data_IF_949199926348
#
_entry.id   IF_949199926348
#
_cell.length_a   1.000
_cell.length_b   1.000
_cell.length_c   1.000
_cell.angle_alpha   90.00
_cell.angle_beta   90.00
_cell.angle_gamma   90.00
#
_symmetry.space_group_name_H-M   'P 1'
#
loop_
_entity.id
_entity.type
_entity.pdbx_description
1 polymer ?
#
# COMPACT_ATOMS: atom_id res chain seq x y z
N UNK A 1 19.13 -15.86 20.75
CA UNK A 1 18.46 -15.16 19.65
C UNK A 1 18.40 -13.61 19.61
N UNK A 2 18.22 -13.16 18.36
CA UNK A 2 18.08 -11.71 17.97
C UNK A 2 16.91 -11.25 18.63
N UNK A 3 16.95 -9.96 19.09
CA UNK A 3 16.30 -9.57 19.89
C UNK A 3 14.85 -8.76 18.61
N UNK A 4 14.76 -9.13 17.96
CA UNK A 4 13.92 -8.68 16.41
C UNK A 4 12.52 -9.38 16.20
N UNK A 5 11.21 -8.90 15.99
CA UNK A 5 9.93 -9.58 15.64
C UNK A 5 9.84 -8.51 13.92
N UNK A 6 8.86 -9.90 13.56
CA UNK A 6 8.69 -9.49 12.00
C UNK A 6 7.20 -8.62 12.01
N UNK A 7 7.17 -7.47 11.35
CA UNK A 7 6.45 -6.05 11.95
C UNK A 7 5.38 -6.48 10.33
N UNK A 8 5.48 -7.60 9.84
CA UNK A 8 4.40 -7.87 8.72
C UNK A 8 4.78 -7.88 7.19
N UNK A 9 4.79 -8.56 6.20
CA UNK A 9 4.94 -9.05 4.65
C UNK A 9 4.09 -8.71 4.07
N UNK A 10 4.55 -9.15 2.73
CA UNK A 10 3.63 -8.85 1.16
C UNK A 10 3.26 -9.85 0.94
N UNK A 11 1.79 -10.01 0.65
CA UNK A 11 0.71 -10.76 -0.34
C UNK A 11 0.49 -10.10 -1.56
N UNK A 12 0.88 -10.40 -2.49
CA UNK A 12 0.76 -10.24 -4.09
C UNK A 12 -0.90 -10.84 -3.88
N UNK A 13 -1.95 -10.27 -3.92
CA UNK A 13 -3.60 -10.12 -4.47
C UNK A 13 -3.69 -10.02 -5.58
N UNK A 14 -4.85 -10.37 -5.93
CA UNK A 14 -5.26 -10.57 -7.65
C UNK A 14 -6.73 -10.56 -7.71
N UNK A 15 -8.09 -9.84 -6.57
CA UNK A 15 -9.12 -9.60 -6.33
C UNK A 15 -9.83 -8.23 -7.26
N UNK A 16 -9.49 -7.55 -7.92
CA UNK A 16 -9.25 -6.93 -9.31
C UNK A 16 -9.92 -7.76 -10.38
N UNK A 17 -8.92 -9.07 -10.97
CA UNK A 17 -9.33 -9.81 -11.90
C UNK A 17 -9.61 -11.52 -11.43
N UNK A 18 -9.33 -11.96 -10.12
CA UNK A 18 -9.67 -13.45 -9.63
C UNK A 18 -10.92 -13.27 -8.32
N UNK A 19 -11.08 -14.60 -8.68
CA UNK A 19 -11.93 -14.75 -7.73
C UNK A 19 -11.99 -14.81 -6.12
N UNK A 20 -12.16 -14.54 -4.86
CA UNK A 20 -11.37 -14.70 -3.60
C UNK A 20 -11.17 -15.67 -3.66
N UNK A 21 -12.09 -17.16 -3.61
CA UNK A 21 -11.41 -18.26 -2.88
C UNK A 21 -9.98 -18.82 -3.43
N UNK A 22 -9.24 -18.31 -4.95
CA UNK A 22 -7.89 -18.29 -5.23
C UNK A 22 -7.15 -17.57 -4.43
N UNK A 23 -7.57 -16.39 -4.07
CA UNK A 23 -6.50 -15.43 -2.65
C UNK A 23 -6.67 -16.41 -1.94
N UNK A 24 -7.89 -16.75 -1.38
CA UNK A 24 -7.95 -17.56 0.18
C UNK A 24 -6.91 -18.67 -0.01
N UNK A 25 -6.72 -19.57 -0.27
CA UNK A 25 -6.35 -20.65 -0.98
C UNK A 25 -4.59 -20.19 -0.99
N UNK A 26 -4.56 -19.09 -1.86
CA UNK A 26 -2.94 -18.54 -1.58
C UNK A 26 -2.30 -18.39 -0.43
N UNK A 27 -2.99 -17.33 0.27
CA UNK A 27 -2.78 -16.69 1.72
C UNK A 27 -2.46 -17.52 3.01
N UNK A 28 -3.36 -18.69 3.05
CA UNK A 28 -3.15 -19.61 3.73
C UNK A 28 -1.73 -20.22 4.53
N UNK A 29 -0.99 -20.47 3.62
CA UNK A 29 0.91 -20.36 4.11
C UNK A 29 1.10 -19.15 5.00
N UNK A 30 0.73 -18.17 4.54
CA UNK A 30 1.34 -16.89 5.08
C UNK A 30 0.84 -16.87 6.30
N UNK A 31 -0.71 -17.01 6.30
CA UNK A 31 -1.30 -17.17 7.81
C UNK A 31 -0.77 -17.85 9.13
N UNK A 32 -0.47 -19.45 8.27
CA UNK A 32 0.05 -20.22 9.26
C UNK A 32 1.52 -19.25 10.04
N UNK A 33 2.04 -19.11 8.63
CA UNK A 33 3.34 -18.83 9.33
C UNK A 33 3.41 -17.14 10.06
N UNK A 34 2.78 -16.50 9.79
CA UNK A 34 2.85 -15.33 10.32
C UNK A 34 2.10 -15.20 11.94
N UNK A 35 1.36 -16.07 11.88
CA UNK A 35 1.08 -16.67 13.46
C UNK A 35 1.51 -16.76 14.32
N UNK A 36 2.64 -17.93 13.40
CA UNK A 36 3.30 -18.83 14.41
C UNK A 36 4.52 -17.75 14.82
N UNK A 37 4.80 -16.72 14.00
CA UNK A 37 6.22 -15.49 14.37
C UNK A 37 5.44 -13.97 15.17
N UNK A 38 3.90 -14.07 15.49
CA UNK A 38 3.45 -13.13 16.41
C UNK A 38 3.36 -11.89 15.23
N UNK A 39 3.51 -11.77 14.14
CA UNK A 39 3.25 -10.95 13.08
C UNK A 39 1.94 -10.06 13.35
N UNK A 40 2.04 -8.70 13.39
CA UNK A 40 0.93 -8.36 13.42
C UNK A 40 -0.14 -7.91 12.18
N UNK A 41 0.59 -8.37 11.07
CA UNK A 41 -0.63 -7.89 9.88
C UNK A 41 -0.11 -8.36 8.81
N UNK A 42 -0.43 -8.71 7.60
CA UNK A 42 -0.43 -9.13 6.33
C UNK A 42 -0.73 -8.05 5.50
N UNK A 43 0.22 -7.68 4.46
CA UNK A 43 0.41 -6.50 3.81
C UNK A 43 -0.27 -7.09 2.49
N UNK A 44 -1.19 -6.59 1.98
CA UNK A 44 -1.78 -6.36 0.90
C UNK A 44 -1.31 -5.56 -0.11
N UNK A 45 -1.22 -5.95 -1.40
CA UNK A 45 -0.70 -5.11 -2.67
C UNK A 45 -1.67 -6.32 -3.57
N UNK A 46 -2.47 -5.25 -4.49
CA UNK A 46 -3.16 -5.50 -5.67
C UNK A 46 -2.21 -5.45 -6.95
N UNK A 47 -2.48 -6.46 -7.37
CA UNK A 47 -0.92 -7.30 -8.63
C UNK A 47 -1.51 -7.48 -9.86
N UNK A 48 -3.33 -8.05 -9.57
CA UNK A 48 -3.92 -8.33 -10.72
C UNK A 48 -4.16 -7.85 -12.05
N UNK A 49 -3.75 -6.14 -12.20
CA UNK A 49 -3.50 -5.59 -13.23
C UNK A 49 -2.45 -4.45 -13.12
N UNK A 50 -1.79 -5.27 -11.60
CA UNK A 50 -0.55 -4.00 -11.86
C UNK A 50 0.55 -4.19 -13.05
N UNK A 51 1.19 -2.78 -13.13
CA UNK A 51 2.58 -2.97 -14.20
C UNK A 51 3.55 -2.65 -13.12
N UNK A 52 3.34 -2.56 -12.25
CA UNK A 52 4.56 -2.64 -11.12
C UNK A 52 5.79 -3.39 -11.28
N UNK A 53 6.00 -4.81 -12.11
CA UNK A 53 6.79 -5.46 -12.15
C UNK A 53 6.86 -5.40 -14.19
N UNK A 54 6.54 -4.96 -14.23
CA UNK A 54 6.77 -5.00 -16.37
C UNK A 54 7.14 -3.69 -16.39
N UNK A 55 8.70 -3.71 -16.46
CA UNK A 55 9.73 -3.01 -17.14
C UNK A 55 9.02 -2.01 -18.42
N UNK A 56 8.89 -3.13 -19.37
CA UNK A 56 8.22 -2.72 -20.56
C UNK A 56 6.95 -1.47 -20.70
N UNK A 57 6.07 -1.25 -19.25
CA UNK A 57 5.22 -0.34 -19.05
C UNK A 57 5.45 0.90 -19.12
N UNK A 58 5.26 1.72 -19.52
CA UNK A 58 5.79 3.21 -18.86
C UNK A 58 3.99 3.20 -17.33
N UNK A 59 4.76 4.56 -16.62
CA UNK A 59 4.03 4.87 -15.56
C UNK A 59 2.61 5.26 -15.89
N UNK A 60 2.73 6.17 -17.36
CA UNK A 60 1.59 6.59 -17.98
C UNK A 60 0.24 5.59 -18.50
N UNK A 61 0.45 4.26 -18.31
CA UNK A 61 0.03 3.31 -18.95
C UNK A 61 -0.70 2.15 -17.28
N UNK A 62 -0.53 2.46 -16.31
CA UNK A 62 -1.02 1.70 -15.08
C UNK A 62 -2.60 1.88 -15.13
N UNK A 63 -3.48 0.86 -15.01
CA UNK A 63 -4.12 0.12 -14.55
C UNK A 63 -5.22 1.72 -14.41
N UNK A 64 -6.59 1.55 -14.05
CA UNK A 64 -7.35 2.96 -13.90
C UNK A 64 -9.01 1.74 -13.61
N UNK A 65 -9.57 2.09 -12.09
CA UNK A 65 -10.87 1.27 -12.35
C UNK A 65 -11.66 2.21 -12.76
N UNK A 66 -13.05 2.25 -13.34
CA UNK A 66 -14.31 2.85 -13.23
C UNK A 66 -14.73 3.21 -11.71
N UNK A 67 -15.70 4.27 -11.59
CA UNK A 67 -16.22 4.18 -10.05
C UNK A 67 -17.26 2.80 -9.90
N UNK A 68 -17.90 2.13 -10.61
CA UNK A 68 -18.43 1.03 -10.56
C UNK A 68 -17.37 -0.21 -9.67
N UNK A 69 -15.98 -0.13 -10.95
CA UNK A 69 -15.06 -1.65 -10.64
C UNK A 69 -14.79 -0.92 -8.97
N UNK A 70 -14.67 0.06 -8.49
CA UNK A 70 -13.64 0.68 -7.70
C UNK A 70 -14.59 0.55 -6.25
N UNK A 71 -16.00 0.37 -6.18
CA UNK A 71 -17.20 0.15 -5.96
C UNK A 71 -17.22 -1.58 -5.51
N UNK A 72 -16.59 -2.11 -6.69
CA UNK A 72 -16.84 -3.49 -6.79
C UNK A 72 -15.96 -4.03 -5.83
N UNK A 73 -14.99 -3.46 -6.02
CA UNK A 73 -13.56 -3.49 -5.66
C UNK A 73 -13.42 -3.42 -4.51
N UNK A 74 -13.48 -2.07 -3.57
CA UNK A 74 -13.81 -2.06 -2.46
C UNK A 74 -14.51 -2.93 -1.45
N UNK A 75 -15.54 -3.14 -1.98
CA UNK A 75 -16.41 -4.65 -1.38
C UNK A 75 -15.58 -5.99 -1.52
N UNK A 76 -14.97 -6.63 -2.59
CA UNK A 76 -14.50 -8.01 -2.46
C UNK A 76 -13.22 -7.72 -1.59
N UNK A 77 -12.47 -6.90 -1.62
CA UNK A 77 -11.18 -6.47 -0.96
C UNK A 77 -11.75 -6.20 1.38
N UNK A 78 -12.57 -5.86 0.75
CA UNK A 78 -13.15 -5.93 2.55
C UNK A 78 -13.61 -7.38 2.84
N UNK A 79 -14.18 -8.30 1.86
CA UNK A 79 -14.88 -9.52 2.54
C UNK A 79 -13.53 -10.65 2.38
N UNK A 80 -12.30 -9.74 1.61
CA UNK A 80 -10.75 -10.90 2.07
C UNK A 80 -10.67 -10.67 3.30
N UNK A 81 -10.77 -8.92 3.75
CA UNK A 81 -9.79 -8.57 4.83
C UNK A 81 -10.87 -9.41 6.40
N UNK A 82 -11.71 -9.11 6.22
CA UNK A 82 -13.23 -9.53 7.14
C UNK A 82 -12.20 -10.80 7.21
N UNK A 83 -12.48 -11.96 6.24
CA UNK A 83 -11.89 -13.12 6.56
C UNK A 83 -10.86 -13.55 6.84
N UNK A 84 -9.49 -12.79 6.21
CA UNK A 84 -8.27 -13.07 7.07
C UNK A 84 -8.29 -12.68 8.62
N UNK A 85 -8.93 -11.71 8.89
CA UNK A 85 -9.33 -11.19 10.21
C UNK A 85 -9.78 -12.32 11.38
N UNK A 86 -10.93 -12.94 10.72
CA UNK A 86 -11.76 -14.49 11.05
C UNK A 86 -10.48 -15.07 11.44
N UNK A 87 -9.36 -15.47 10.54
CA UNK A 87 -8.14 -16.33 10.77
C UNK A 87 -7.57 -15.62 11.72
N UNK A 88 -7.57 -15.04 12.47
CA UNK A 88 -6.81 -14.07 13.53
C UNK A 88 -5.02 -14.02 12.50
N UNK A 89 -5.23 -13.18 11.47
CA UNK A 89 -4.69 -12.98 10.80
C UNK A 89 -4.85 -11.53 9.64
N UNK A 90 -4.76 -10.18 10.54
CA UNK A 90 -5.64 -8.77 9.70
C UNK A 90 -4.43 -8.59 8.73
N UNK A 91 -5.30 -7.74 7.56
CA UNK A 91 -4.78 -6.98 6.44
C UNK A 91 -4.37 -5.62 6.74
N UNK A 92 -3.45 -5.22 5.89
CA UNK A 92 -3.37 -3.94 5.21
C UNK A 92 -2.93 -3.31 4.50
N UNK A 93 -3.72 -2.69 4.00
CA UNK A 93 -4.09 -2.68 2.26
C UNK A 93 -2.57 -1.45 1.61
N UNK A 94 -1.96 -1.67 0.94
CA UNK A 94 -0.94 -0.98 -0.01
C UNK A 94 -1.48 -0.49 -0.76
N UNK A 95 -1.64 0.63 -0.98
CA UNK A 95 -1.86 1.93 -2.24
C UNK A 95 -0.35 1.60 -2.80
N UNK A 96 -0.47 1.54 -4.16
CA UNK A 96 0.95 1.49 -4.68
C UNK A 96 1.01 2.24 -6.13
N UNK A 97 1.92 2.74 -6.59
CA UNK A 97 2.66 2.58 -7.48
C UNK A 97 2.38 2.14 -8.51
N UNK A 98 1.80 2.52 -10.08
CA UNK A 98 1.63 1.09 -11.16
C UNK A 98 0.50 0.14 -10.46
N UNK A 99 0.11 0.37 -9.59
CA UNK A 99 -1.28 -0.38 -8.75
C UNK A 99 -2.95 0.60 -9.54
N UNK A 100 -3.64 -0.85 -9.32
CA UNK A 100 -5.15 0.23 -9.72
C UNK A 100 -5.79 1.43 -8.60
N UNK A 101 -4.95 1.44 -7.60
CA UNK A 101 -5.01 2.10 -6.13
C UNK A 101 -3.90 2.62 -6.01
N UNK A 102 -3.52 4.21 -6.72
CA UNK A 102 -2.13 4.87 -6.73
C UNK A 102 -2.18 5.97 -5.85
N UNK A 103 -2.92 7.19 -6.96
CA UNK A 103 -3.16 8.43 -6.40
C UNK A 103 -3.93 8.34 -5.58
N UNK A 104 -3.84 9.65 -4.48
CA UNK A 104 -4.74 10.15 -3.86
C UNK A 104 -6.30 10.25 -3.95
N UNK A 105 -6.74 10.66 -4.84
CA UNK A 105 -7.99 10.61 -5.13
C UNK A 105 -8.42 9.49 -5.38
N UNK A 106 -7.20 8.05 -5.85
CA UNK A 106 -7.80 6.40 -5.72
C UNK A 106 -8.27 6.18 -4.79
N UNK A 107 -7.13 6.07 -3.75
CA UNK A 107 -6.92 5.74 -2.16
C UNK A 107 -8.12 6.35 -1.69
N UNK A 108 -8.69 7.87 -1.70
CA UNK A 108 -10.18 7.99 -1.04
C UNK A 108 -11.32 7.68 -1.78
N UNK A 109 -10.86 7.56 -2.97
CA UNK A 109 -12.14 6.55 -3.32
C UNK A 109 -11.95 4.81 -2.79
N UNK A 110 -11.51 4.07 -3.10
CA UNK A 110 -10.82 3.04 -2.40
C UNK A 110 -11.73 3.07 -0.84
N UNK A 111 -10.93 4.05 0.25
CA UNK A 111 -11.27 3.87 1.64
C UNK A 111 -12.88 3.86 1.62
N UNK A 112 -13.50 5.11 0.49
CA UNK A 112 -14.81 5.07 1.01
C UNK A 112 -15.47 3.92 0.39
N UNK A 113 -15.25 2.96 -0.29
CA UNK A 113 -15.98 2.36 -0.84
C UNK A 113 -15.30 0.78 -0.19
N UNK A 114 -14.63 0.64 0.60
CA UNK A 114 -14.01 -0.32 1.39
C UNK A 114 -14.12 -0.39 3.07
N UNK A 115 -14.90 -1.63 3.74
CA UNK A 115 -15.14 -1.24 5.38
C UNK A 115 -13.96 -1.47 6.30
N UNK A 116 -14.53 -1.73 7.16
CA UNK A 116 -13.47 -1.85 8.41
C UNK A 116 -12.54 -2.80 8.57
N UNK A 117 -13.45 -4.01 7.73
CA UNK A 117 -12.47 -4.96 8.16
C UNK A 117 -10.59 -5.05 7.16
N UNK A 118 -10.95 -4.03 6.37
CA UNK A 118 -9.45 -3.49 5.40
C UNK A 118 -8.88 -2.22 5.66
N UNK A 119 -8.02 -2.32 6.84
CA UNK A 119 -7.56 -1.64 7.27
C UNK A 119 -5.77 -0.79 5.95
N UNK A 120 -5.67 0.49 6.34
CA UNK A 120 -4.39 0.89 5.57
C UNK A 120 -3.47 0.77 5.98
N UNK A 121 -2.33 0.44 5.19
CA UNK A 121 -1.00 0.79 5.28
C UNK A 121 -0.67 2.23 4.37
N UNK A 122 -0.20 2.99 5.13
CA UNK A 122 0.08 4.04 4.69
C UNK A 122 1.23 4.40 3.87
N UNK A 123 1.89 4.38 2.97
CA UNK A 123 3.29 4.47 2.65
C UNK A 123 3.74 5.78 1.97
N UNK A 124 3.88 6.46 2.49
CA UNK A 124 4.60 8.19 2.85
C UNK A 124 5.51 8.34 0.83
N UNK A 125 5.89 7.49 0.47
CA UNK A 125 6.62 7.33 -0.53
C UNK A 125 6.52 7.12 -1.71
N UNK A 126 5.21 6.20 -1.57
CA UNK A 126 4.22 6.10 -2.77
C UNK A 126 3.26 6.84 -3.17
N UNK A 127 2.75 7.51 -1.99
CA UNK A 127 1.97 8.45 -2.02
C UNK A 127 2.48 9.86 -2.66
N UNK A 128 3.45 10.37 -1.94
CA UNK A 128 3.77 11.14 -2.81
C UNK A 128 4.71 11.35 -4.07
N UNK A 129 5.30 10.15 -4.79
CA UNK A 129 5.50 9.86 -5.62
C UNK A 129 4.23 9.48 -6.64
N UNK A 130 3.05 9.60 -6.38
CA UNK A 130 2.21 9.60 -7.01
C UNK A 130 0.83 11.06 -7.25
N UNK A 131 2.09 12.14 -6.94
CA UNK A 131 1.80 13.17 -6.39
C UNK A 131 0.52 13.45 -5.04
N UNK A 132 0.63 12.72 -4.36
CA UNK A 132 -0.91 12.89 -3.32
C UNK A 132 -0.06 13.91 -1.66
N UNK A 133 -0.88 13.98 -1.34
CA UNK A 133 -0.41 14.93 -0.02
C UNK A 133 -0.54 13.96 1.20
N UNK A 134 0.75 13.46 1.55
CA UNK A 134 0.68 13.08 2.76
C UNK A 134 -0.04 13.09 4.26
N UNK A 135 0.33 14.32 4.41
CA UNK A 135 0.03 14.84 5.76
C UNK A 135 -1.65 14.68 5.53
N UNK A 136 -2.46 14.77 4.17
CA UNK A 136 -3.74 14.99 4.32
C UNK A 136 -4.27 13.66 3.97
N UNK A 137 -3.16 12.67 3.64
CA UNK A 137 -3.86 11.53 4.10
C UNK A 137 -4.01 10.56 5.02
N UNK A 138 -2.94 11.26 5.94
CA UNK A 138 -3.11 10.94 7.20
C UNK A 138 -4.55 11.50 8.30
N UNK A 139 -4.19 12.77 7.74
CA UNK A 139 -5.96 13.30 8.57
C UNK A 139 -6.89 12.82 8.25
N UNK A 140 -7.24 12.42 6.95
CA UNK A 140 -8.57 11.52 6.45
C UNK A 140 -8.90 10.37 6.83
N UNK A 141 -7.55 9.55 6.97
CA UNK A 141 -7.43 8.12 7.09
C UNK A 141 -7.08 7.61 8.32
N UNK A 142 -6.48 8.67 9.42
CA UNK A 142 -6.12 7.80 10.38
C UNK A 142 -6.57 6.81 11.57
N UNK A 143 -8.31 6.73 11.31
CA UNK A 143 -8.70 6.04 12.34
C UNK A 143 -8.77 4.22 11.49
N UNK A 144 -8.19 4.36 10.14
CA UNK A 144 -8.34 2.74 9.65
C UNK A 144 -6.21 2.90 9.16
N UNK A 145 -5.33 3.66 9.83
CA UNK A 145 -4.65 2.95 9.45
C UNK A 145 -4.10 2.29 10.62
N UNK A 146 -3.30 0.94 10.09
CA UNK A 146 -2.17 0.45 11.63
C UNK A 146 -1.00 -0.08 10.99
N UNK A 147 -0.64 0.09 9.57
CA UNK A 147 0.66 0.02 9.75
C UNK A 147 1.42 1.16 8.73
N UNK A 148 2.72 1.84 8.94
CA UNK A 148 3.18 2.53 8.07
C UNK A 148 4.43 2.02 7.36
N UNK A 149 5.13 2.75 6.08
CA UNK A 149 5.86 2.57 5.44
C UNK A 149 6.58 4.01 5.49
N UNK A 150 7.93 4.27 6.09
CA UNK A 150 8.30 5.42 6.20
C UNK A 150 9.57 5.25 4.84
N UNK A 151 8.75 5.00 3.22
CA UNK A 151 9.89 5.67 2.22
C UNK A 151 10.10 6.89 1.63
N UNK A 152 11.27 7.37 1.81
CA UNK A 152 11.29 9.11 1.63
C UNK A 152 11.39 8.55 -0.54
N UNK A 153 11.49 10.22 -0.81
CA UNK A 153 11.52 10.23 -2.61
C UNK A 153 12.66 10.88 -2.77
N UNK A 154 12.99 11.24 -4.12
CA UNK A 154 13.98 12.18 -4.64
C UNK A 154 13.25 13.10 -5.15
N UNK A 155 12.62 14.13 -4.98
CA UNK A 155 12.13 14.74 -5.87
C UNK A 155 12.28 14.95 -7.08
N UNK A 156 12.82 15.68 -7.02
CA UNK A 156 14.23 15.70 -8.05
C UNK A 156 14.13 14.83 -9.48
N UNK A 157 14.34 13.42 -8.93
CA UNK A 157 14.32 12.20 -9.80
C UNK A 157 12.74 12.02 -10.72
N UNK A 158 12.32 12.40 -9.48
CA UNK A 158 10.75 12.04 -10.01
C UNK A 158 9.97 12.79 -10.88
N UNK A 159 10.23 14.06 -10.84
CA UNK A 159 9.86 15.00 -11.32
C UNK A 159 10.55 15.32 -12.90
N UNK A 160 12.20 14.51 -12.65
CA UNK A 160 12.50 14.60 -14.15
C UNK A 160 12.01 13.09 -15.09
N UNK A 161 11.09 12.06 -14.77
CA UNK A 161 10.86 11.50 -15.10
C UNK A 161 10.07 11.84 -16.63
N UNK A 162 10.20 11.08 -17.61
CA UNK A 162 9.31 10.54 -18.44
C UNK A 162 8.48 9.67 -17.94
N UNK A 163 6.81 10.08 -17.77
CA UNK A 163 6.16 8.78 -17.43
C UNK A 163 5.11 8.15 -18.60
N UNK A 164 5.70 8.76 -19.95
CA UNK A 164 5.33 7.94 -21.14
C UNK A 164 6.18 6.96 -21.50
N UNK A 165 7.10 7.25 -20.84
CA UNK A 165 8.11 6.01 -21.70
C UNK A 165 8.68 5.28 -20.18
N UNK A 166 9.02 5.85 -19.12
CA UNK A 166 9.75 5.20 -18.26
C UNK A 166 8.81 4.69 -17.34
N UNK A 167 9.09 3.36 -16.83
CA UNK A 167 8.66 1.97 -16.00
C UNK A 167 8.68 2.41 -14.90
N UNK A 168 7.89 2.00 -13.79
CA UNK A 168 8.09 1.97 -12.41
C UNK A 168 9.38 1.11 -11.94
N UNK A 169 9.73 0.50 -12.80
CA UNK A 169 11.24 0.24 -12.23
C UNK A 169 12.35 0.56 -12.77
N UNK A 170 11.79 1.41 -13.76
CA UNK A 170 13.20 2.81 -14.32
C UNK A 170 13.05 3.80 -13.10
N UNK A 171 11.69 3.84 -12.82
CA UNK A 171 12.17 5.05 -11.76
C UNK A 171 12.92 4.36 -10.52
N UNK A 172 12.49 3.76 -9.93
CA UNK A 172 13.10 3.02 -8.66
C UNK A 172 14.83 2.78 -9.29
N UNK A 173 15.51 1.74 -10.12
CA UNK A 173 16.63 2.06 -10.59
C UNK A 173 16.96 3.21 -11.09
N UNK A 174 16.49 4.38 -11.20
CA UNK A 174 17.14 5.87 -11.36
C UNK A 174 16.84 6.48 -9.77
N UNK A 175 16.71 5.78 -8.85
CA UNK A 175 16.83 6.43 -7.09
C UNK A 175 15.47 7.36 -6.83
N UNK A 176 14.67 7.30 -7.82
CA UNK A 176 13.63 7.53 -6.94
C UNK A 176 12.86 7.50 -5.63
N UNK A 177 13.54 6.35 -4.95
CA UNK A 177 13.05 6.24 -3.53
C UNK A 177 14.70 5.86 -3.07
N UNK A 178 14.02 6.31 -1.65
CA UNK A 178 15.72 6.21 -0.75
C UNK A 178 15.09 6.42 0.78
N UNK A 179 15.99 5.90 2.01
CA UNK A 179 15.18 6.34 3.27
C UNK A 179 14.89 7.88 4.07
N UNK A 180 14.35 7.65 4.86
CA UNK A 180 13.97 9.41 5.87
C UNK A 180 15.60 9.92 5.64
N UNK A 181 15.24 10.96 5.61
CA UNK A 181 16.57 11.92 5.95
C UNK A 181 17.65 12.01 4.73
N UNK A 182 17.41 11.39 3.62
CA UNK A 182 18.34 11.35 2.40
C UNK A 182 17.51 11.72 1.09
N UNK A 183 16.33 12.16 1.62
CA UNK A 183 14.87 12.96 0.41
C UNK A 183 14.57 13.79 0.40
N UNK A 184 13.43 13.75 0.35
CA UNK A 184 12.42 15.41 0.02
C UNK A 184 11.15 15.45 1.20
N UNK A 185 11.00 14.03 1.07
CA UNK A 185 10.07 14.74 2.78
C UNK A 185 10.43 14.71 3.72
N UNK A 186 9.30 15.39 4.75
CA UNK A 186 9.40 16.14 5.98
C UNK A 186 8.77 14.90 6.90
N UNK A 187 9.75 14.10 7.35
CA UNK A 187 9.31 13.26 7.69
C UNK A 187 9.10 13.36 9.41
N UNK A 188 9.59 14.06 10.14
CA UNK A 188 9.60 14.79 11.07
C UNK A 188 8.02 15.60 11.84
N UNK A 189 7.29 16.31 10.30
CA UNK A 189 6.07 16.65 10.55
C UNK A 189 5.09 15.47 10.07
N UNK A 190 5.64 14.23 9.04
CA UNK A 190 4.77 12.53 9.18
C UNK A 190 4.54 12.37 10.46
N UNK A 191 5.78 12.28 11.40
CA UNK A 191 5.91 10.93 12.34
C UNK A 191 5.18 11.61 13.67
N UNK A 192 5.13 13.21 13.62
CA UNK A 192 4.24 13.98 14.39
C UNK A 192 2.91 14.13 14.07
N UNK A 193 2.50 13.89 13.04
CA UNK A 193 0.85 13.84 12.41
C UNK A 193 0.83 12.39 13.05
N UNK A 194 1.46 11.21 12.54
CA UNK A 194 0.57 10.56 13.40
C UNK A 194 0.82 10.13 15.12
N UNK A 195 1.86 10.93 15.68
CA UNK A 195 1.94 10.70 17.17
C UNK A 195 0.42 12.21 17.55
N UNK A 196 -0.01 13.23 16.87
CA UNK A 196 -1.15 13.52 17.14
C UNK A 196 -2.63 13.06 17.63
N UNK A 197 -2.35 12.02 16.34
CA UNK A 197 -3.66 11.10 16.31
C UNK A 197 -3.37 9.47 17.68
N UNK A 198 -2.08 9.95 17.97
CA UNK A 198 -1.65 8.87 18.83
C UNK A 198 -1.80 7.38 17.96
N UNK A 199 -1.29 7.73 17.01
CA UNK A 199 -0.97 5.95 16.16
C UNK A 199 0.39 5.11 16.94
N UNK A 200 -0.17 3.81 17.66
CA UNK A 200 0.54 2.84 17.83
C UNK A 200 1.00 1.71 17.28
N UNK A 201 2.06 1.50 16.76
CA UNK A 201 1.94 0.90 15.43
C UNK A 201 3.97 0.64 14.70
N UNK A 202 3.76 -0.28 13.73
CA UNK A 202 5.31 -0.29 13.18
C UNK A 202 5.29 0.86 11.95
N UNK A 203 6.74 1.61 12.36
CA UNK A 203 7.32 2.40 10.96
C UNK A 203 8.47 1.43 9.87
N UNK A 204 8.33 1.51 9.19
CA UNK A 204 9.24 0.42 8.36
C UNK A 204 9.82 0.54 7.00
#
# INVERSE_FOLDING_TARGET
AADVTLCGGWFSGTLVNEDLAKNKDRIQPMIDLFKAVDAPCIVYGEVGRSIQGDRSKPLATKPKLSDDEMKAYGRRVTEFGEWCAEQGMPLSYHHHMAAVVETEPELDAFMRNSGEGIPLLLDAGHLAFAGGDVLRAIDNHHKRINHVHVKDVRMGVIEGLDRSKQSFLDAVALGAFTVPGDGSLDFGAIVQRFADYGYEGWFV
#
